data_IF_029298806585
#
_entry.id   IF_029298806585
#
_cell.length_a   1.000
_cell.length_b   1.000
_cell.length_c   1.000
_cell.angle_alpha   90.00
_cell.angle_beta   90.00
_cell.angle_gamma   90.00
#
_symmetry.space_group_name_H-M   'P 1'
#
loop_
_entity.id
_entity.type
_entity.pdbx_description
1 polymer ?
#
# COMPACT_ATOMS: atom_id res chain seq x y z
N UNK A 1 20.47 -27.99 -18.36
CA UNK A 1 21.84 -27.38 -18.27
C UNK A 1 21.16 -26.44 -16.97
N UNK A 2 22.00 -26.26 -15.87
CA UNK A 2 21.58 -25.43 -14.60
C UNK A 2 22.29 -23.92 -15.12
N UNK A 3 21.37 -22.88 -15.07
CA UNK A 3 21.82 -21.61 -15.61
C UNK A 3 22.67 -20.75 -14.54
N UNK A 4 23.97 -20.49 -14.92
CA UNK A 4 25.37 -20.40 -13.85
C UNK A 4 24.84 -18.70 -13.93
N UNK A 5 25.28 -17.84 -12.82
CA UNK A 5 25.08 -16.82 -12.89
C UNK A 5 26.23 -16.09 -13.53
N UNK A 6 26.49 -14.96 -14.17
CA UNK A 6 27.47 -14.00 -14.88
C UNK A 6 28.09 -13.52 -13.59
N UNK A 7 29.55 -13.37 -13.89
CA UNK A 7 30.13 -12.44 -12.96
C UNK A 7 29.49 -11.17 -12.35
N UNK A 8 28.60 -10.54 -13.07
CA UNK A 8 27.68 -8.91 -13.08
C UNK A 8 26.57 -9.62 -11.79
N UNK A 9 26.06 -10.93 -12.32
CA UNK A 9 24.69 -11.10 -11.67
C UNK A 9 25.23 -11.69 -10.14
N UNK A 10 26.19 -12.86 -10.32
CA UNK A 10 26.53 -13.05 -9.16
C UNK A 10 27.08 -11.81 -7.95
N UNK A 11 27.92 -10.81 -8.42
CA UNK A 11 28.04 -9.21 -7.58
C UNK A 11 26.70 -8.78 -6.82
N UNK A 12 25.93 -8.95 -7.75
CA UNK A 12 24.37 -8.56 -7.16
C UNK A 12 23.60 -9.29 -6.27
N UNK A 13 23.84 -10.66 -6.64
CA UNK A 13 23.45 -11.91 -5.38
C UNK A 13 24.37 -11.61 -4.33
N UNK A 14 25.41 -11.80 -4.12
CA UNK A 14 26.17 -11.79 -2.85
C UNK A 14 26.49 -10.35 -2.07
N UNK A 15 26.15 -9.18 -3.06
CA UNK A 15 25.83 -8.29 -1.93
C UNK A 15 24.66 -8.08 -1.24
N UNK A 16 25.28 -7.83 0.18
CA UNK A 16 24.26 -8.24 1.20
C UNK A 16 24.16 -6.88 2.18
N UNK A 17 25.32 -6.20 2.29
CA UNK A 17 25.47 -5.00 2.78
C UNK A 17 25.08 -3.54 1.94
N UNK A 18 23.71 -2.68 2.64
CA UNK A 18 23.22 -1.55 2.23
C UNK A 18 22.66 -1.25 0.63
N UNK A 19 22.47 -0.27 0.23
CA UNK A 19 21.16 -0.35 -1.22
C UNK A 19 22.18 -0.10 -2.47
N UNK A 20 21.47 -1.18 -3.44
CA UNK A 20 21.96 -1.85 -4.55
C UNK A 20 21.14 -0.99 -5.32
N UNK A 21 21.10 -0.23 -6.87
CA UNK A 21 20.61 0.34 -7.72
C UNK A 21 21.29 -1.10 -8.37
N UNK A 22 20.29 -1.77 -9.44
CA UNK A 22 20.68 -2.77 -10.60
C UNK A 22 19.82 -1.62 -11.95
N UNK A 23 20.76 -1.47 -12.85
CA UNK A 23 20.13 -1.44 -14.45
C UNK A 23 20.47 -1.97 -15.29
N UNK A 24 19.24 -3.06 -15.75
CA UNK A 24 19.63 -3.89 -16.54
C UNK A 24 17.76 -4.00 -17.61
N UNK A 25 18.19 -4.11 -18.99
CA UNK A 25 17.81 -4.46 -20.03
C UNK A 25 17.12 -5.55 -20.09
N UNK A 26 15.84 -5.30 -21.04
CA UNK A 26 14.90 -6.60 -21.05
C UNK A 26 16.20 -8.04 -21.58
N UNK A 27 15.77 -9.36 -20.64
CA UNK A 27 16.21 -10.59 -21.37
C UNK A 27 17.92 -10.84 -20.78
N UNK A 28 17.91 -9.06 -19.66
CA UNK A 28 19.35 -9.60 -19.43
C UNK A 28 19.82 -10.84 -17.62
N UNK A 29 18.08 -11.37 -17.66
CA UNK A 29 18.11 -12.21 -16.41
C UNK A 29 17.63 -11.31 -14.71
N UNK A 30 16.62 -9.82 -15.48
CA UNK A 30 16.31 -9.50 -14.20
C UNK A 30 16.04 -10.49 -12.90
N UNK A 31 14.66 -11.40 -13.13
CA UNK A 31 14.07 -11.53 -12.83
C UNK A 31 15.10 -13.17 -12.16
N UNK A 32 15.30 -13.88 -12.67
CA UNK A 32 16.99 -14.74 -12.34
C UNK A 32 17.49 -14.45 -11.43
N UNK A 33 17.61 -12.95 -11.55
CA UNK A 33 18.96 -12.63 -10.36
C UNK A 33 18.83 -12.24 -9.04
N UNK A 34 17.19 -11.50 -9.10
CA UNK A 34 16.40 -11.62 -8.24
C UNK A 34 16.04 -12.63 -7.06
N UNK A 35 16.01 -13.55 -8.34
CA UNK A 35 15.15 -15.20 -7.44
C UNK A 35 16.59 -15.76 -6.51
N UNK A 36 17.51 -15.65 -7.35
CA UNK A 36 18.78 -15.80 -7.11
C UNK A 36 19.14 -15.65 -5.64
N UNK A 37 19.28 -14.43 -5.90
CA UNK A 37 19.58 -13.34 -4.31
C UNK A 37 18.66 -13.72 -3.29
N UNK A 38 17.28 -13.86 -3.23
CA UNK A 38 16.84 -14.18 -2.43
C UNK A 38 17.35 -15.65 -1.87
N UNK A 39 16.84 -16.15 -2.71
CA UNK A 39 17.33 -17.77 -2.43
C UNK A 39 18.91 -17.86 -1.32
N UNK A 40 20.39 -17.02 -1.87
CA UNK A 40 21.21 -16.96 -1.47
C UNK A 40 20.60 -16.01 0.37
N UNK A 41 20.19 -15.24 0.54
CA UNK A 41 19.69 -14.87 1.61
C UNK A 41 19.25 -15.35 2.46
N UNK A 42 18.02 -16.27 2.00
CA UNK A 42 17.67 -17.54 3.11
C UNK A 42 18.51 -18.69 3.00
N UNK A 43 19.26 -19.19 2.40
CA UNK A 43 19.75 -20.23 2.18
C UNK A 43 21.21 -19.99 2.65
N UNK A 44 22.40 -19.25 2.04
CA UNK A 44 23.53 -18.85 2.29
C UNK A 44 23.46 -17.93 3.57
N UNK A 45 22.80 -16.97 4.13
CA UNK A 45 23.03 -15.74 4.92
C UNK A 45 21.68 -16.42 6.07
N UNK A 46 20.75 -17.41 5.73
CA UNK A 46 20.19 -17.38 7.14
C UNK A 46 19.47 -16.62 7.43
N UNK A 47 19.38 -15.41 6.63
CA UNK A 47 18.09 -14.36 6.78
C UNK A 47 16.32 -14.89 7.15
N UNK A 48 16.07 -14.49 7.85
CA UNK A 48 14.73 -15.44 8.50
C UNK A 48 13.33 -15.01 7.43
N UNK A 49 12.58 -15.56 6.85
CA UNK A 49 11.55 -14.91 5.84
C UNK A 49 11.08 -13.96 6.05
N UNK A 50 10.31 -14.00 7.42
CA UNK A 50 9.66 -12.44 7.97
C UNK A 50 10.86 -11.04 8.00
N UNK A 51 11.51 -11.20 7.45
CA UNK A 51 12.95 -9.73 6.90
C UNK A 51 13.04 -10.00 6.10
N UNK A 52 12.20 -11.02 5.04
CA UNK A 52 12.42 -10.55 3.52
C UNK A 52 10.93 -9.49 3.00
N UNK A 53 11.68 -8.60 2.26
CA UNK A 53 10.42 -7.50 1.93
C UNK A 53 10.47 -7.79 0.21
N UNK A 54 9.62 -8.54 -0.80
CA UNK A 54 9.72 -8.12 -2.22
C UNK A 54 8.57 -7.54 -3.20
N UNK A 55 9.12 -6.18 -3.51
CA UNK A 55 7.34 -5.59 -3.81
C UNK A 55 7.91 -5.70 -5.25
N UNK A 56 6.40 -5.47 -5.84
CA UNK A 56 6.09 -5.46 -7.17
C UNK A 56 5.34 -4.73 -8.10
N UNK A 57 4.95 -4.28 -9.03
CA UNK A 57 4.13 -3.70 -9.16
C UNK A 57 2.67 -4.25 -9.71
N UNK A 58 2.77 -5.27 -9.94
CA UNK A 58 1.74 -6.27 -10.09
C UNK A 58 1.32 -7.70 -9.37
N UNK A 59 0.01 -7.88 -8.88
CA UNK A 59 -0.12 -9.09 -8.05
C UNK A 59 0.83 -10.64 -8.99
N UNK A 60 0.49 -10.43 -10.42
CA UNK A 60 1.09 -11.26 -11.60
C UNK A 60 2.42 -11.46 -11.05
N UNK A 61 3.02 -10.13 -11.32
CA UNK A 61 4.65 -10.51 -11.03
C UNK A 61 5.11 -10.87 -9.74
N UNK A 62 4.35 -10.64 -8.46
CA UNK A 62 4.60 -11.03 -7.62
C UNK A 62 4.68 -12.76 -7.27
N UNK A 63 3.58 -13.16 -7.74
CA UNK A 63 3.27 -14.57 -7.74
C UNK A 63 3.98 -15.58 -8.65
N UNK A 64 4.55 -15.05 -9.85
CA UNK A 64 5.62 -15.44 -10.89
C UNK A 64 7.19 -15.45 -9.64
N UNK A 65 7.71 -14.35 -8.96
CA UNK A 65 8.43 -14.71 -8.40
C UNK A 65 8.78 -15.42 -7.30
N UNK A 66 7.75 -15.33 -6.42
CA UNK A 66 6.99 -16.58 -5.60
C UNK A 66 7.34 -18.02 -5.85
N UNK A 67 6.56 -18.36 -6.98
CA UNK A 67 6.83 -19.31 -7.72
C UNK A 67 8.24 -20.14 -8.23
N UNK A 68 8.51 -18.88 -8.71
CA UNK A 68 10.14 -19.09 -9.10
C UNK A 68 10.93 -19.99 -7.52
N UNK A 69 10.78 -18.58 -6.34
CA UNK A 69 11.82 -18.89 -5.36
C UNK A 69 11.32 -20.14 -4.84
N UNK A 70 10.34 -20.84 -5.00
CA UNK A 70 9.76 -22.14 -4.56
C UNK A 70 10.17 -22.96 -5.07
N UNK A 71 10.14 -23.37 -6.35
CA UNK A 71 10.96 -24.51 -7.21
C UNK A 71 12.43 -24.17 -7.22
N UNK A 72 13.01 -22.87 -6.92
CA UNK A 72 14.62 -23.22 -6.41
C UNK A 72 14.92 -23.98 -5.15
N UNK A 73 14.13 -23.08 -4.03
CA UNK A 73 14.59 -23.71 -2.67
C UNK A 73 13.82 -25.39 -2.28
N UNK A 74 12.74 -26.07 -3.37
CA UNK A 74 12.61 -27.07 -3.27
C UNK A 74 13.65 -27.91 -4.14
N UNK A 75 14.41 -27.30 -5.19
CA UNK A 75 15.58 -27.64 -6.24
C UNK A 75 16.77 -28.23 -4.24
N UNK A 76 16.82 -27.96 -3.79
CA UNK A 76 17.77 -27.54 -2.98
C UNK A 76 17.05 -27.85 -1.53
N UNK A 77 15.88 -29.36 -1.21
CA UNK A 77 15.42 -29.74 -0.66
C UNK A 77 14.91 -28.79 0.48
N UNK A 78 14.97 -27.60 0.78
CA UNK A 78 14.65 -26.07 1.27
C UNK A 78 13.08 -25.86 1.54
N UNK A 79 12.07 -26.30 2.38
CA UNK A 79 10.70 -25.72 2.56
C UNK A 79 10.79 -24.56 3.35
N UNK A 80 10.04 -23.43 2.79
CA UNK A 80 10.08 -22.19 3.48
C UNK A 80 8.62 -22.21 3.44
N UNK A 81 7.61 -21.14 4.60
CA UNK A 81 6.83 -20.61 4.99
C UNK A 81 7.01 -19.42 4.40
N UNK A 82 6.22 -19.08 3.07
CA UNK A 82 5.95 -17.96 1.83
C UNK A 82 4.94 -17.16 2.78
N UNK A 83 3.69 -17.71 3.42
CA UNK A 83 3.00 -16.90 4.54
C UNK A 83 4.00 -15.77 5.57
N UNK A 84 4.74 -16.31 6.02
CA UNK A 84 5.71 -15.43 6.47
C UNK A 84 6.57 -14.85 5.92
N UNK A 85 6.53 -14.01 4.26
CA UNK A 85 7.50 -13.26 3.60
C UNK A 85 5.95 -12.06 3.10
N UNK A 86 6.92 -10.91 2.86
CA UNK A 86 6.31 -9.91 2.33
C UNK A 86 6.77 -9.80 0.91
N UNK A 87 5.76 -10.83 0.77
CA UNK A 87 5.75 -10.54 -1.95
C UNK A 87 4.39 -10.20 -1.75
N UNK A 88 4.48 -9.23 -2.54
CA UNK A 88 3.26 -8.57 -3.50
C UNK A 88 3.35 -7.10 -3.95
N UNK A 89 2.46 -6.87 -4.22
CA UNK A 89 2.36 -5.04 -4.40
C UNK A 89 2.55 -4.27 -3.48
N UNK A 90 3.14 -3.49 -3.36
CA UNK A 90 3.42 -2.20 -2.55
C UNK A 90 2.16 -2.66 -1.38
N UNK A 91 1.04 -2.34 -2.12
CA UNK A 91 -0.45 -2.36 -1.29
C UNK A 91 -0.09 -3.20 -0.78
N UNK A 92 -0.27 -4.79 -0.98
CA UNK A 92 -0.91 -5.88 -0.64
C UNK A 92 0.01 -6.11 0.45
N UNK A 93 1.59 -5.64 0.46
CA UNK A 93 2.72 -5.89 1.41
C UNK A 93 1.61 -4.99 2.59
N UNK A 94 1.74 -3.27 2.32
CA UNK A 94 1.16 -2.19 3.28
C UNK A 94 0.02 -3.59 4.37
N UNK A 95 -1.03 -3.85 3.00
CA UNK A 95 -2.24 -4.32 3.68
C UNK A 95 -1.90 -5.37 4.54
N UNK A 96 -0.86 -6.53 4.66
CA UNK A 96 -0.37 -7.50 5.32
C UNK A 96 0.09 -6.78 6.47
N UNK A 97 0.82 -5.97 6.31
CA UNK A 97 1.58 -5.29 7.37
C UNK A 97 0.58 -4.67 8.48
N UNK A 98 -0.55 -4.19 7.83
CA UNK A 98 -1.73 -3.81 8.48
C UNK A 98 -2.72 -4.81 9.70
N UNK A 99 -2.70 -5.84 8.90
CA UNK A 99 -3.55 -7.25 9.08
C UNK A 99 -2.75 -7.90 10.42
N UNK A 100 -1.28 -8.04 10.34
CA UNK A 100 -0.23 -9.12 11.01
C UNK A 100 -0.32 -7.70 12.15
N UNK A 101 -0.18 -6.48 12.48
CA UNK A 101 -0.27 -5.41 13.66
C UNK A 101 -1.41 -4.43 13.57
N UNK A 102 -2.56 -5.35 13.53
CA UNK A 102 -4.07 -4.92 14.26
C UNK A 102 -3.80 -4.57 14.66
N UNK A 103 -3.69 -4.80 16.20
CA UNK A 103 -3.30 -4.61 17.87
C UNK A 103 -3.23 -2.93 17.81
N UNK A 104 -2.54 -2.78 16.90
CA UNK A 104 -1.79 -1.11 17.08
C UNK A 104 -2.25 -0.51 15.93
N UNK A 105 -3.83 -0.45 15.40
CA UNK A 105 -4.35 0.47 14.29
C UNK A 105 -5.41 0.61 14.86
N UNK A 106 -6.16 1.63 14.26
CA UNK A 106 -7.49 1.70 14.08
C UNK A 106 -8.60 0.66 14.01
N UNK A 107 -8.34 -0.65 12.81
CA UNK A 107 -8.70 -1.35 11.97
C UNK A 107 -9.54 -2.54 13.23
N UNK A 108 -10.45 -2.79 13.09
CA UNK A 108 -10.99 -4.03 13.78
C UNK A 108 -10.89 -5.01 12.81
N UNK A 109 -11.08 -6.14 13.83
CA UNK A 109 -11.40 -7.57 12.61
C UNK A 109 -12.24 -7.23 11.95
N UNK A 110 -12.03 -8.19 10.66
CA UNK A 110 -12.73 -7.89 9.76
C UNK A 110 -13.49 -6.32 8.57
N UNK A 111 -12.23 -5.80 9.02
CA UNK A 111 -12.55 -4.48 8.11
C UNK A 111 -12.56 -4.51 6.68
N UNK A 112 -13.25 -4.03 5.98
CA UNK A 112 -13.29 -3.98 4.39
C UNK A 112 -12.41 -3.51 3.45
N UNK A 113 -11.77 -3.73 2.42
CA UNK A 113 -11.22 -2.98 1.61
C UNK A 113 -12.03 -2.16 0.70
N UNK A 114 -12.13 -0.77 0.51
CA UNK A 114 -12.99 -0.67 -0.61
C UNK A 114 -12.43 -0.40 -2.25
N UNK A 115 -12.52 -0.75 -3.27
CA UNK A 115 -12.33 -0.29 -4.36
C UNK A 115 -12.57 0.99 -5.15
N UNK A 116 -12.71 1.34 -6.17
CA UNK A 116 -13.00 2.76 -6.48
C UNK A 116 -14.09 3.14 -6.71
N UNK A 117 -14.75 2.29 -6.90
CA UNK A 117 -16.56 2.03 -7.31
C UNK A 117 -16.92 2.07 -5.71
N UNK A 118 -16.72 1.29 -5.41
CA UNK A 118 -17.14 1.45 -3.61
C UNK A 118 -16.83 2.75 -3.04
N UNK A 119 -15.94 2.96 -3.33
CA UNK A 119 -15.34 3.90 -2.58
C UNK A 119 -16.15 5.73 -2.70
N UNK A 120 -16.48 5.37 -4.48
CA UNK A 120 -17.12 6.91 -5.00
C UNK A 120 -18.68 6.48 -4.00
N UNK A 121 -19.50 5.29 -4.30
CA UNK A 121 -20.58 4.42 -3.74
C UNK A 121 -21.03 5.13 -2.46
N UNK A 122 -19.53 4.54 -1.62
CA UNK A 122 -19.78 5.18 0.28
C UNK A 122 -20.15 6.84 0.59
N UNK A 123 -19.02 7.81 -0.91
CA UNK A 123 -19.55 9.30 -0.78
C UNK A 123 -20.91 9.56 -1.64
N UNK A 124 -21.49 8.58 -2.07
CA UNK A 124 -22.80 9.03 -2.93
C UNK A 124 -23.74 8.56 -2.03
N UNK A 125 -23.64 7.61 -1.03
CA UNK A 125 -24.60 7.33 0.08
C UNK A 125 -24.52 8.61 1.56
N UNK A 126 -23.16 9.07 1.28
CA UNK A 126 -22.96 10.05 2.64
C UNK A 126 -22.74 11.87 2.13
N UNK A 127 -23.33 11.54 0.92
CA UNK A 127 -23.39 13.09 0.22
C UNK A 127 -24.06 14.16 1.13
N UNK A 128 -25.48 14.02 1.55
CA UNK A 128 -25.78 14.57 2.25
C UNK A 128 -25.12 14.97 4.25
N UNK A 129 -24.13 14.47 4.45
CA UNK A 129 -23.56 14.69 5.67
C UNK A 129 -22.24 15.54 5.22
N UNK A 130 -21.69 15.31 4.24
CA UNK A 130 -20.67 16.30 3.31
C UNK A 130 -21.32 17.44 2.92
N UNK A 131 -22.37 17.58 2.58
CA UNK A 131 -23.27 18.88 2.11
C UNK A 131 -23.70 19.74 3.67
N UNK A 132 -23.61 19.12 4.59
CA UNK A 132 -24.02 19.76 5.68
C UNK A 132 -22.64 20.37 6.32
N UNK A 133 -21.24 20.00 5.98
CA UNK A 133 -20.25 20.74 6.34
C UNK A 133 -19.89 21.71 5.21
N UNK A 134 -20.12 21.78 4.05
CA UNK A 134 -20.14 22.68 3.06
C UNK A 134 -20.50 22.03 1.59
N UNK A 135 -21.35 22.38 0.90
CA UNK A 135 -21.60 22.46 -0.46
C UNK A 135 -20.35 22.33 -1.47
N UNK A 136 -20.41 20.77 -1.98
CA UNK A 136 -19.69 20.95 -3.22
C UNK A 136 -19.66 21.98 -4.41
N UNK A 137 -21.21 22.50 -4.70
CA UNK A 137 -21.13 23.66 -5.31
C UNK A 137 -20.63 24.57 -5.19
N UNK A 138 -20.24 25.44 -3.60
CA UNK A 138 -19.31 26.50 -3.49
C UNK A 138 -17.92 26.01 -3.76
N UNK A 139 -17.95 24.42 -3.40
CA UNK A 139 -16.25 24.78 -3.77
C UNK A 139 -15.58 24.26 -5.30
N UNK A 140 -16.93 23.74 -6.17
CA UNK A 140 -16.42 23.78 -7.88
C UNK A 140 -16.81 24.50 -8.39
N UNK A 141 -17.94 25.79 -7.97
CA UNK A 141 -18.60 26.64 -8.87
C UNK A 141 -19.16 26.13 -9.46
N UNK A 142 -20.22 25.39 -9.64
CA UNK A 142 -21.31 25.34 -10.23
C UNK A 142 -22.54 24.47 -9.46
N UNK A 143 -23.46 24.51 -9.67
CA UNK A 143 -24.85 24.18 -9.29
C UNK A 143 -25.53 22.93 -9.70
N UNK A 144 -24.56 22.95 -10.92
CA UNK A 144 -25.39 22.00 -12.04
C UNK A 144 -24.91 20.22 -12.18
N UNK A 145 -24.22 19.80 -10.99
CA UNK A 145 -23.87 18.38 -10.92
C UNK A 145 -24.77 17.54 -10.10
N UNK A 146 -24.96 16.36 -11.07
CA UNK A 146 -25.44 15.05 -10.36
C UNK A 146 -24.80 14.70 -9.12
N UNK A 147 -26.15 13.66 -8.30
CA UNK A 147 -25.36 13.44 -6.91
C UNK A 147 -24.18 12.47 -7.25
N UNK A 148 -24.27 12.10 -8.23
CA UNK A 148 -22.43 10.93 -8.51
C UNK A 148 -21.67 12.01 -8.86
N UNK A 149 -21.32 12.76 -9.59
CA UNK A 149 -20.47 13.82 -10.02
C UNK A 149 -20.08 14.53 -8.80
N UNK A 150 -20.66 14.81 -7.81
CA UNK A 150 -20.93 15.38 -6.28
C UNK A 150 -19.56 14.13 -5.68
N UNK A 151 -20.26 13.17 -5.68
CA UNK A 151 -19.36 12.16 -4.59
C UNK A 151 -18.16 11.60 -5.14
N UNK A 152 -18.05 11.32 -6.85
CA UNK A 152 -16.81 11.86 -7.02
C UNK A 152 -15.88 12.72 -7.03
N UNK A 153 -15.99 13.72 -7.36
CA UNK A 153 -15.58 14.96 -7.02
C UNK A 153 -15.33 14.72 -5.25
N UNK A 154 -15.30 14.84 -4.38
CA UNK A 154 -15.41 14.72 -2.95
C UNK A 154 -14.24 13.38 -3.09
N UNK A 155 -14.29 12.00 -3.33
CA UNK A 155 -13.86 11.44 -3.73
C UNK A 155 -12.52 11.55 -4.24
N UNK A 156 -12.10 12.04 -5.32
CA UNK A 156 -10.98 12.48 -5.88
C UNK A 156 -9.90 13.66 -5.12
N UNK A 157 -10.39 14.29 -4.05
CA UNK A 157 -10.23 15.16 -3.40
C UNK A 157 -9.91 14.68 -2.15
N UNK A 158 -10.20 13.82 -1.52
CA UNK A 158 -10.16 12.79 -0.24
C UNK A 158 -9.07 12.05 -0.65
N UNK A 159 -8.78 11.24 -1.66
CA UNK A 159 -8.14 10.29 -2.19
C UNK A 159 -6.48 11.21 -1.96
N UNK A 160 -6.58 12.50 -2.45
CA UNK A 160 -5.48 13.43 -2.79
C UNK A 160 -4.79 13.80 -1.47
N UNK A 161 -5.74 13.95 -0.56
CA UNK A 161 -5.29 14.74 0.68
C UNK A 161 -4.72 13.74 1.19
N UNK A 162 -5.28 12.36 1.42
CA UNK A 162 -4.66 11.20 2.06
C UNK A 162 -3.48 10.44 1.69
N UNK A 163 -3.11 10.80 0.18
CA UNK A 163 -2.29 10.17 -0.46
C UNK A 163 -0.43 11.37 0.11
N UNK A 164 -1.02 12.99 0.03
CA UNK A 164 -0.29 13.51 0.06
C UNK A 164 0.31 13.50 1.94
N UNK A 165 -0.64 12.99 2.76
CA UNK A 165 -0.51 12.66 3.88
C UNK A 165 -0.81 14.00 4.87
N UNK A 166 -1.84 14.52 4.17
CA UNK A 166 -2.08 16.03 4.41
C UNK A 166 -2.63 16.46 6.18
N UNK A 167 -2.46 16.92 6.94
CA UNK A 167 -2.48 16.97 8.26
C UNK A 167 -4.23 17.78 8.07
N UNK A 168 -5.39 17.39 8.29
CA UNK A 168 -6.76 17.29 8.21
C UNK A 168 -7.11 18.25 9.42
N UNK A 169 -6.94 18.31 10.79
CA UNK A 169 -6.79 19.44 11.84
C UNK A 169 -6.64 21.00 10.92
N UNK A 170 -5.01 20.39 10.72
CA UNK A 170 -4.50 22.18 10.24
C UNK A 170 -5.22 22.93 9.46
N UNK A 171 -5.48 21.26 7.87
CA UNK A 171 -6.06 22.19 6.76
C UNK A 171 -7.84 22.32 7.39
N UNK A 172 -8.69 21.93 8.43
CA UNK A 172 -9.83 22.35 8.99
C UNK A 172 -10.33 23.58 9.42
N UNK A 173 -8.65 24.53 10.00
CA UNK A 173 -8.53 25.35 10.77
C UNK A 173 -7.84 26.70 9.80
N UNK A 174 -7.66 26.36 8.49
CA UNK A 174 -7.36 27.31 7.43
C UNK A 174 -8.40 28.72 7.76
N UNK A 175 -7.54 29.62 7.28
CA UNK A 175 -8.13 31.01 6.98
C UNK A 175 -9.13 31.23 5.41
N UNK A 176 -8.67 29.73 4.51
CA UNK A 176 -9.23 30.09 3.60
C UNK A 176 -10.38 28.63 3.39
N UNK A 177 -11.99 29.27 2.99
CA UNK A 177 -12.86 28.50 3.04
C UNK A 177 -13.01 27.52 2.32
N UNK A 178 -12.22 27.22 1.51
CA UNK A 178 -12.36 26.15 0.69
C UNK A 178 -10.78 25.05 1.10
N UNK A 179 -9.89 25.48 1.47
CA UNK A 179 -9.26 24.49 2.38
C UNK A 179 -9.67 24.37 4.02
N UNK A 180 -10.21 24.82 4.70
CA UNK A 180 -11.05 24.62 5.60
C UNK A 180 -12.34 24.16 5.32
N UNK A 181 -13.10 23.82 4.11
CA UNK A 181 -13.96 22.79 4.36
C UNK A 181 -13.39 21.34 3.68
N UNK A 182 -12.40 21.62 2.89
CA UNK A 182 -11.81 20.16 2.60
C UNK A 182 -11.30 19.96 3.59
N UNK A 183 -10.18 20.46 4.49
CA UNK A 183 -9.92 20.00 6.31
C UNK A 183 -10.99 18.86 6.95
N UNK A 184 -12.42 19.63 6.66
CA UNK A 184 -13.63 19.40 7.58
C UNK A 184 -13.95 17.89 7.09
N UNK A 185 -14.00 17.79 5.66
CA UNK A 185 -14.52 16.88 5.11
C UNK A 185 -13.79 15.89 5.46
N UNK A 186 -12.22 15.94 5.31
CA UNK A 186 -11.42 14.66 5.08
C UNK A 186 -11.30 13.83 6.63
N UNK A 187 -11.83 15.14 8.03
CA UNK A 187 -11.84 14.61 8.73
C UNK A 187 -12.93 13.87 9.33
N UNK A 188 -14.42 14.22 8.83
CA UNK A 188 -15.53 13.54 8.71
C UNK A 188 -15.46 12.19 7.84
N UNK A 189 -14.33 11.82 6.81
CA UNK A 189 -14.41 10.88 5.86
C UNK A 189 -13.45 9.59 6.88
N UNK A 190 -12.37 9.62 7.61
CA UNK A 190 -11.87 9.34 8.58
C UNK A 190 -12.52 8.85 9.80
N UNK A 191 -13.48 9.28 10.40
CA UNK A 191 -14.78 8.99 11.25
C UNK A 191 -15.50 8.67 10.57
N UNK A 192 -15.83 8.67 9.71
CA UNK A 192 -17.29 7.51 8.89
C UNK A 192 -16.26 5.85 7.87
N UNK A 193 -15.57 6.41 8.29
CA UNK A 193 -14.77 5.00 7.44
C UNK A 193 -14.05 4.43 9.37
N UNK A 194 -13.78 4.63 9.94
CA UNK A 194 -13.80 4.21 11.45
C UNK A 194 -14.87 3.58 11.94
N UNK A 195 -15.91 4.41 11.44
CA UNK A 195 -17.39 3.55 12.20
C UNK A 195 -17.75 2.23 11.57
N UNK A 196 -17.59 2.80 10.13
CA UNK A 196 -17.62 1.04 9.50
C UNK A 196 -16.81 0.15 8.95
N UNK A 197 -15.51 0.38 9.38
CA UNK A 197 -14.18 -0.37 9.55
C UNK A 197 -14.22 -0.79 8.24
N UNK A 198 -13.83 0.91 7.56
CA UNK A 198 -13.71 0.51 5.87
C UNK A 198 -12.12 1.11 6.00
N UNK A 199 -11.17 0.73 5.32
CA UNK A 199 -10.23 1.29 4.27
C UNK A 199 -10.43 1.37 2.27
N UNK A 200 -9.85 2.49 2.48
CA UNK A 200 -9.52 2.78 0.61
C UNK A 200 -8.03 2.44 0.75
N UNK A 201 -8.01 2.47 -0.82
CA UNK A 201 -6.46 2.33 -1.57
C UNK A 201 -5.63 3.08 -1.09
N UNK A 202 -6.18 4.96 -0.72
CA UNK A 202 -5.14 5.64 -0.66
C UNK A 202 -4.76 5.93 0.94
N UNK A 203 -5.56 5.37 1.90
CA UNK A 203 -5.62 4.93 3.15
C UNK A 203 -4.61 3.56 3.79
N UNK A 204 -4.64 2.93 2.64
CA UNK A 204 -2.86 1.85 3.08
C UNK A 204 -2.38 1.85 3.60
N UNK A 205 -1.23 2.87 3.03
CA UNK A 205 -0.32 3.12 2.71
C UNK A 205 -0.11 4.63 3.66
N UNK A 206 -1.50 5.43 4.08
CA UNK A 206 -0.95 6.20 5.10
C UNK A 206 -1.08 5.50 6.20
N UNK A 207 -1.89 4.77 6.82
CA UNK A 207 -1.99 3.77 7.83
C UNK A 207 -1.09 2.40 8.15
N UNK A 208 -0.03 2.41 7.32
CA UNK A 208 0.96 1.67 7.14
C UNK A 208 1.58 2.66 7.56
N UNK A 209 2.09 3.93 7.42
CA UNK A 209 3.31 4.57 7.84
C UNK A 209 2.72 5.09 9.24
N UNK A 210 2.26 5.29 9.39
CA UNK A 210 1.17 5.59 10.89
C UNK A 210 1.82 5.00 11.70
N UNK A 211 1.30 3.61 11.90
CA UNK A 211 1.73 2.64 11.99
C UNK A 211 3.84 2.41 12.51
N UNK A 212 3.99 2.64 11.86
CA UNK A 212 5.63 2.69 11.95
C UNK A 212 5.78 3.92 12.51
N UNK A 213 5.70 5.27 12.62
CA UNK A 213 5.93 6.03 13.08
C UNK A 213 5.57 6.01 14.57
N UNK A 214 4.41 5.17 15.25
CA UNK A 214 4.32 5.30 16.47
C UNK A 214 4.65 4.34 17.03
N UNK A 215 4.80 3.24 16.69
CA UNK A 215 5.08 2.17 17.32
C UNK A 215 6.41 1.05 16.31
N UNK A 216 7.55 1.72 16.83
CA UNK A 216 9.07 1.01 16.77
C UNK A 216 9.08 -0.27 16.39
N UNK A 217 7.86 -1.38 17.37
CA UNK A 217 8.15 -2.97 17.19
C UNK A 217 7.24 -3.05 16.15
N UNK A 218 6.26 -2.36 15.44
CA UNK A 218 5.84 -3.03 13.87
C UNK A 218 6.58 -2.43 12.60
N UNK A 219 8.28 -1.77 12.96
CA UNK A 219 8.49 -2.05 11.74
C UNK A 219 9.83 -2.82 11.54
#
# INVERSE_FOLDING_TARGET
MAFSPTPQQRAIIEHTEGPVLVIAGPGSGKTFTLVQRITHLIVDKSVPTEQIFVATFTEKAANEIEDRIARELLSRNIVVNFDDMYIGTFHSICLKILEDNRDFTRLKKNFTVMDQFDQTYFFFQHLAEFEKVGQVADFVGSDKMSRWLKASTICDWMNKLSEELVNSEKLASDSHPKLQMLGKWHLLYQQLLEQENLLDFSMIQAETLRLFKNHEEAG
#
